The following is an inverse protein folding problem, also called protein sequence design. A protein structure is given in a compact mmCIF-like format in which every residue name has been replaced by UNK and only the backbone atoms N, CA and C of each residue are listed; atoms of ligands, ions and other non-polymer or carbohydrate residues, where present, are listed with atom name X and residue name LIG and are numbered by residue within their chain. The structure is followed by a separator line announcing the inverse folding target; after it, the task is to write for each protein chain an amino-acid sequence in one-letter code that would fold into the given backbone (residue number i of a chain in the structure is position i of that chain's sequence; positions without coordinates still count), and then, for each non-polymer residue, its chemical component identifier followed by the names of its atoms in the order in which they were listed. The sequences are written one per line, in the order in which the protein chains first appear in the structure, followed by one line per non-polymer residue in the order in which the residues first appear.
data_IF_062236701142
#
_entry.id   IF_062236701142
#
_cell.length_a   1.000
_cell.length_b   1.000
_cell.length_c   1.000
_cell.angle_alpha   90.00
_cell.angle_beta   90.00
_cell.angle_gamma   90.00
#
_symmetry.space_group_name_H-M   'P 1'
#
loop_
_entity.id
_entity.type
_entity.pdbx_description
1 polymer ?
#
# COMPACT_ATOMS: atom_id res chain seq x y z
N UNK A 1 -11.49 -34.78 -16.66
CA UNK A 1 -12.35 -33.35 -16.16
C UNK A 1 -10.81 -32.92 -16.00
N UNK A 2 -10.49 -31.43 -15.94
CA UNK A 2 -9.44 -30.78 -15.34
C UNK A 2 -10.29 -29.72 -14.40
N UNK A 3 -9.48 -30.10 -12.94
CA UNK A 3 -10.24 -29.72 -11.92
C UNK A 3 -9.28 -27.95 -11.59
N UNK A 4 -10.23 -27.32 -11.88
CA UNK A 4 -9.60 -25.37 -11.41
C UNK A 4 -9.53 -25.17 -9.81
N UNK A 5 -9.81 -26.06 -9.57
CA UNK A 5 -10.14 -25.70 -8.02
C UNK A 5 -11.08 -26.90 -7.13
N UNK A 6 -10.73 -26.25 -5.88
CA UNK A 6 -11.96 -26.90 -4.36
C UNK A 6 -12.09 -25.48 -3.67
N UNK A 7 -13.34 -25.85 -3.73
CA UNK A 7 -14.14 -24.46 -2.96
C UNK A 7 -14.76 -25.30 -1.63
N UNK A 8 -14.44 -24.86 -0.14
CA UNK A 8 -14.99 -25.35 0.88
C UNK A 8 -15.52 -24.29 1.61
N UNK A 9 -16.60 -24.46 2.49
CA UNK A 9 -17.08 -23.88 2.88
C UNK A 9 -17.70 -23.83 4.28
N UNK A 10 -17.66 -22.99 5.19
CA UNK A 10 -17.12 -22.87 6.86
C UNK A 10 -18.62 -22.42 7.44
N UNK A 11 -19.34 -22.96 8.43
CA UNK A 11 -20.00 -22.40 9.14
C UNK A 11 -19.27 -21.35 10.55
N UNK A 12 -18.19 -21.64 10.98
CA UNK A 12 -17.57 -21.18 11.90
C UNK A 12 -16.05 -20.21 11.74
N UNK A 13 -15.71 -18.86 11.79
CA UNK A 13 -14.16 -18.34 11.22
C UNK A 13 -13.29 -19.16 12.33
N UNK A 14 -13.62 -19.69 13.39
CA UNK A 14 -12.50 -20.58 13.79
C UNK A 14 -11.93 -21.73 12.75
N UNK A 15 -13.14 -22.66 12.62
CA UNK A 15 -13.07 -23.97 11.82
C UNK A 15 -12.14 -23.32 10.28
N UNK A 16 -12.48 -22.03 10.16
CA UNK A 16 -11.84 -21.66 8.41
C UNK A 16 -10.32 -21.32 9.07
N UNK A 17 -10.20 -20.49 10.21
CA UNK A 17 -8.42 -20.28 10.41
C UNK A 17 -7.74 -21.31 10.66
N UNK A 18 -8.26 -22.54 11.14
CA UNK A 18 -7.61 -24.31 11.48
C UNK A 18 -7.61 -25.14 10.42
N UNK A 19 -8.68 -24.86 9.03
CA UNK A 19 -8.48 -24.70 7.72
C UNK A 19 -7.05 -24.59 6.81
N UNK A 20 -7.24 -22.59 7.22
CA UNK A 20 -6.10 -22.51 6.43
C UNK A 20 -4.81 -22.35 7.01
N UNK A 21 -4.68 -22.58 8.44
CA UNK A 21 -3.27 -23.29 8.70
C UNK A 21 -2.87 -25.18 8.29
N UNK A 22 -3.80 -25.19 8.63
CA UNK A 22 -3.78 -26.88 7.88
C UNK A 22 -2.97 -27.12 6.03
N UNK A 23 -3.92 -25.95 5.43
CA UNK A 23 -4.00 -26.09 4.28
C UNK A 23 -2.40 -25.32 4.12
N UNK A 24 -1.63 -24.38 4.43
CA UNK A 24 -0.55 -24.39 4.56
C UNK A 24 0.59 -24.59 5.14
N UNK A 25 0.34 -25.63 5.97
CA UNK A 25 1.05 -26.59 6.67
C UNK A 25 1.54 -27.85 6.03
N UNK A 26 0.45 -28.23 5.02
CA UNK A 26 0.28 -29.19 3.86
C UNK A 26 1.39 -28.85 3.21
N UNK A 27 1.85 -27.14 2.67
CA UNK A 27 2.57 -26.88 1.62
C UNK A 27 1.95 -26.54 0.59
N UNK A 28 0.78 -26.05 0.58
CA UNK A 28 -0.17 -25.70 -0.53
C UNK A 28 0.05 -23.72 -0.12
N UNK A 29 0.29 -23.20 -1.03
CA UNK A 29 0.51 -21.66 -1.34
C UNK A 29 -0.15 -20.86 -1.74
N UNK A 30 -1.12 -21.74 -3.11
CA UNK A 30 -2.14 -21.41 -3.87
C UNK A 30 -3.60 -21.88 -3.54
N UNK A 31 -3.59 -20.95 -2.41
CA UNK A 31 -5.21 -20.69 -1.91
C UNK A 31 -5.63 -19.37 -0.98
N UNK A 32 -6.79 -19.04 -1.40
CA UNK A 32 -7.26 -17.91 -0.27
C UNK A 32 -8.34 -17.78 0.40
N UNK A 33 -9.21 -17.28 1.19
CA UNK A 33 -10.22 -16.90 2.50
C UNK A 33 -10.77 -16.23 2.84
N UNK A 34 -12.06 -16.38 1.93
CA UNK A 34 -12.85 -15.21 1.90
C UNK A 34 -13.75 -15.18 3.34
N UNK A 35 -13.81 -14.27 3.62
CA UNK A 35 -14.81 -14.22 4.76
C UNK A 35 -15.78 -12.31 4.73
N UNK A 36 -17.06 -12.67 5.50
CA UNK A 36 -18.09 -11.73 5.26
C UNK A 36 -17.53 -10.21 6.24
N UNK A 37 -16.54 -11.16 7.39
CA UNK A 37 -15.99 -9.61 8.30
C UNK A 37 -14.58 -10.11 8.38
N UNK A 38 -13.16 -9.47 9.12
CA UNK A 38 -12.38 -9.53 9.04
C UNK A 38 -12.13 -10.28 10.20
N UNK A 39 -11.20 -11.52 10.01
CA UNK A 39 -10.59 -12.71 11.31
C UNK A 39 -9.51 -11.69 11.87
N UNK A 40 -9.16 -11.83 12.95
CA UNK A 40 -8.01 -11.35 13.72
C UNK A 40 -7.16 -12.92 13.20
N UNK A 41 -5.82 -12.82 12.85
CA UNK A 41 -4.86 -13.54 12.83
C UNK A 41 -5.10 -14.55 11.64
N UNK A 42 -6.11 -14.17 10.80
CA UNK A 42 -6.13 -14.81 9.08
C UNK A 42 -4.70 -14.66 8.08
N UNK A 43 -4.16 -13.74 8.58
CA UNK A 43 -3.09 -13.37 7.69
C UNK A 43 -1.66 -14.45 8.06
N UNK A 44 -1.91 -14.21 9.73
CA UNK A 44 -0.54 -15.67 10.08
C UNK A 44 -0.87 -17.07 9.68
N UNK A 45 -2.50 -17.36 9.86
CA UNK A 45 -2.86 -18.59 9.12
C UNK A 45 -2.70 -19.21 7.86
N UNK A 46 -2.95 -17.85 7.19
CA UNK A 46 -2.46 -18.38 5.81
C UNK A 46 -0.84 -18.12 5.66
N UNK A 47 -0.05 -17.67 6.16
CA UNK A 47 1.31 -17.26 5.98
C UNK A 47 1.45 -16.41 5.30
N UNK A 48 1.18 -14.88 5.29
CA UNK A 48 1.05 -13.49 4.20
C UNK A 48 2.48 -13.61 5.11
N UNK A 49 3.09 -13.24 4.62
CA UNK A 49 4.53 -11.90 4.44
C UNK A 49 4.21 -10.89 4.63
N UNK A 50 4.08 -9.64 5.67
CA UNK A 50 3.66 -8.30 6.04
C UNK A 50 4.23 -7.30 4.35
N UNK A 51 3.55 -6.71 4.15
CA UNK A 51 4.09 -6.07 3.22
C UNK A 51 4.69 -4.99 3.06
N UNK A 52 6.03 -4.55 2.16
CA UNK A 52 6.78 -3.84 1.59
C UNK A 52 6.37 -2.68 1.99
N UNK A 53 5.14 -2.37 1.42
CA UNK A 53 4.52 -1.06 0.85
C UNK A 53 4.79 -0.01 1.92
N UNK A 54 4.64 -0.75 3.70
CA UNK A 54 4.66 0.38 4.80
C UNK A 54 6.65 1.02 4.60
N UNK A 55 6.93 0.01 4.44
CA UNK A 55 8.79 0.32 4.84
C UNK A 55 9.16 1.22 3.45
N UNK A 56 8.59 1.12 2.40
CA UNK A 56 8.73 1.91 1.21
C UNK A 56 8.21 3.32 1.32
N UNK A 57 7.17 3.64 1.95
CA UNK A 57 6.47 4.85 2.82
C UNK A 57 7.36 5.34 3.52
N UNK A 58 7.71 4.76 4.56
CA UNK A 58 8.64 5.45 5.48
C UNK A 58 9.78 6.05 4.91
N UNK A 59 10.30 5.35 4.30
CA UNK A 59 11.71 6.12 2.92
C UNK A 59 11.40 7.02 2.81
N UNK A 60 10.10 6.98 1.56
CA UNK A 60 9.99 8.38 0.68
C UNK A 60 9.69 9.31 1.87
N UNK A 61 8.92 9.18 2.82
CA UNK A 61 8.70 10.47 3.89
C UNK A 61 9.69 11.08 4.27
N UNK A 62 10.87 9.99 4.67
CA UNK A 62 12.19 10.47 5.79
C UNK A 62 13.40 11.33 4.43
N UNK A 63 12.58 10.58 3.29
CA UNK A 63 13.70 11.49 1.65
C UNK A 63 13.12 13.07 2.03
N UNK A 64 11.87 12.78 2.09
CA UNK A 64 10.95 14.07 1.76
C UNK A 64 11.26 15.06 2.94
N UNK A 65 11.53 14.32 4.27
CA UNK A 65 11.68 15.20 5.29
C UNK A 65 13.11 15.67 5.24
N UNK A 66 14.20 14.83 4.99
CA UNK A 66 15.44 15.46 4.47
C UNK A 66 15.75 16.40 3.20
N UNK A 67 15.12 16.49 2.08
CA UNK A 67 15.05 17.19 1.47
C UNK A 67 14.29 18.70 1.80
N UNK A 68 12.93 18.56 2.35
CA UNK A 68 12.32 19.77 2.93
C UNK A 68 13.55 20.27 3.44
N UNK A 69 14.12 20.12 4.67
CA UNK A 69 14.74 20.59 5.65
C UNK A 69 16.14 21.35 5.11
N UNK A 70 16.72 20.67 4.42
CA UNK A 70 17.85 20.96 3.45
C UNK A 70 17.96 22.12 2.40
N UNK A 71 16.46 22.25 1.43
CA UNK A 71 16.36 22.83 0.87
C UNK A 71 16.19 23.99 1.62
N UNK A 72 15.28 24.26 2.58
CA UNK A 72 15.25 25.49 3.12
C UNK A 72 16.64 26.26 3.95
N UNK A 73 17.27 25.04 4.48
CA UNK A 73 18.96 25.77 5.17
C UNK A 73 19.50 26.23 4.22
N UNK A 74 20.06 25.12 2.81
CA UNK A 74 20.32 26.11 1.79
C UNK A 74 19.76 27.18 1.43
N UNK A 75 18.42 27.49 0.88
CA UNK A 75 17.98 28.83 0.36
C UNK A 75 18.26 29.75 1.70
N UNK A 76 17.58 29.90 2.56
CA UNK A 76 18.36 30.74 3.82
C UNK A 76 19.42 31.19 4.24
N UNK A 77 20.14 30.16 4.08
CA UNK A 77 21.86 30.45 4.54
C UNK A 77 22.60 30.69 3.35
N UNK A 78 22.39 30.05 2.60
CA UNK A 78 23.53 30.00 1.28
C UNK A 78 23.14 31.35 0.44
N UNK A 79 21.90 30.89 -0.27
CA UNK A 79 21.40 31.77 -1.94
C UNK A 79 21.03 32.47 -1.27
N UNK A 80 20.16 33.19 -0.32
CA UNK A 80 19.39 34.65 -0.02
C UNK A 80 19.35 34.68 1.67
N UNK A 81 20.51 35.19 2.02
CA UNK A 81 20.83 35.07 3.62
C UNK A 81 19.96 36.68 3.84
N UNK A 82 18.98 36.66 3.94
CA UNK A 82 18.32 37.73 4.28
C UNK A 82 17.52 38.05 5.81
N UNK A 83 18.14 39.22 6.28
CA UNK A 83 18.35 39.34 7.79
C UNK A 83 16.79 40.02 8.08
N UNK A 84 15.46 40.04 8.12
CA UNK A 84 14.77 40.42 8.45
C UNK A 84 13.75 40.09 9.81
N UNK A 85 13.68 41.54 10.53
CA UNK A 85 13.91 41.27 11.71
C UNK A 85 14.71 41.02 13.36
N UNK A 86 16.16 41.09 12.73
CA UNK A 86 16.86 40.42 13.55
C UNK A 86 16.58 38.56 13.67
N UNK A 87 15.83 38.21 12.45
CA UNK A 87 15.89 36.65 13.03
C UNK A 87 16.91 35.58 12.32
N UNK A 88 17.93 34.91 13.12
CA UNK A 88 19.03 34.11 12.39
C UNK A 88 18.26 33.75 11.16
N UNK A 89 19.71 33.26 10.35
CA UNK A 89 19.53 32.76 9.08
C UNK A 89 18.90 31.54 9.16
N UNK A 90 19.44 30.54 9.76
CA UNK A 90 19.51 29.50 10.75
C UNK A 90 18.19 29.16 11.49
N UNK A 91 16.92 29.14 11.37
CA UNK A 91 15.93 29.25 12.27
C UNK A 91 14.87 27.80 12.12
N UNK A 92 15.51 26.36 12.56
CA UNK A 92 15.01 25.33 12.19
C UNK A 92 13.46 25.46 12.67
N UNK A 93 12.86 26.10 13.97
CA UNK A 93 11.49 25.93 13.86
C UNK A 93 10.54 26.30 13.00
N UNK A 94 10.69 27.43 12.08
CA UNK A 94 9.98 27.17 11.37
C UNK A 94 10.30 26.62 9.72
N UNK A 95 11.27 25.99 10.08
CA UNK A 95 11.44 25.22 8.75
C UNK A 95 10.52 23.73 8.80
N UNK A 96 10.34 23.26 10.61
CA UNK A 96 9.38 22.28 10.56
C UNK A 96 7.94 21.81 9.91
N UNK A 97 7.57 22.96 9.90
CA UNK A 97 6.38 23.21 8.85
C UNK A 97 6.98 22.63 7.12
N UNK A 98 7.17 23.25 7.01
CA UNK A 98 7.33 22.69 5.23
C UNK A 98 8.10 21.63 5.28
N UNK A 99 9.51 21.47 6.21
CA UNK A 99 9.70 19.97 6.33
C UNK A 99 8.84 18.48 6.60
N UNK A 100 7.56 19.16 7.39
CA UNK A 100 6.28 17.93 7.87
C UNK A 100 5.74 18.33 6.62
N UNK A 101 5.50 19.27 5.75
CA UNK A 101 4.34 18.76 4.79
C UNK A 101 5.34 17.72 3.34
N UNK A 102 6.39 18.81 3.27
CA UNK A 102 6.92 17.75 2.25
C UNK A 102 7.31 16.09 2.67
N UNK A 103 7.47 15.78 4.18
CA UNK A 103 7.63 13.96 4.56
C UNK A 103 6.35 13.88 4.03
N UNK A 104 5.33 14.47 4.39
CA UNK A 104 3.54 13.82 3.95
C UNK A 104 2.98 13.72 2.89
N UNK A 105 3.83 14.83 2.09
CA UNK A 105 3.76 14.44 0.21
C UNK A 105 4.50 13.50 -0.39
N UNK A 106 5.72 13.54 -0.15
CA UNK A 106 6.43 12.16 -0.33
C UNK A 106 6.26 10.75 -0.21
N UNK A 107 5.48 10.67 1.32
CA UNK A 107 5.11 9.82 2.15
C UNK A 107 3.82 9.42 0.85
N UNK A 108 2.73 10.09 0.78
CA UNK A 108 2.02 10.04 -0.27
C UNK A 108 2.06 9.33 -1.58
N UNK A 109 3.04 10.15 -2.32
CA UNK A 109 3.30 9.56 -3.12
C UNK A 109 3.89 7.85 -3.41
N UNK A 110 4.60 7.83 -2.40
CA UNK A 110 5.72 6.78 -1.91
C UNK A 110 4.30 5.37 -1.76
N UNK A 111 2.82 5.85 -0.87
CA UNK A 111 1.67 5.22 -1.31
C UNK A 111 1.10 4.54 -2.27
N UNK A 112 1.33 5.91 -3.23
CA UNK A 112 0.01 5.81 -4.57
C UNK A 112 0.89 4.99 -5.49
N UNK A 113 2.25 5.58 -5.72
CA UNK A 113 3.00 4.59 -6.84
C UNK A 113 3.70 3.30 -6.48
N UNK A 114 3.69 3.03 -4.47
CA UNK A 114 4.50 2.01 -4.19
C UNK A 114 3.07 0.85 -4.63
N UNK A 115 1.73 0.97 -4.53
CA UNK A 115 0.45 0.60 -4.32
C UNK A 115 -0.20 -0.15 -5.71
N UNK A 116 0.51 1.22 -6.85
CA UNK A 116 0.28 1.06 -8.29
C UNK A 116 1.22 -0.31 -8.52
N UNK A 117 2.50 -0.18 -8.33
CA UNK A 117 3.55 -1.27 -8.51
C UNK A 117 3.67 -2.47 -8.13
N UNK A 118 3.01 -2.69 -6.93
CA UNK A 118 2.76 -3.72 -6.60
C UNK A 118 1.84 -4.83 -6.57
N UNK A 119 0.61 -3.60 -6.96
CA UNK A 119 -0.47 -4.51 -7.06
C UNK A 119 -0.37 -4.74 -8.62
N UNK A 120 0.37 -4.53 -9.56
CA UNK A 120 0.38 -4.36 -10.43
C UNK A 120 -0.68 -3.52 -11.78
N UNK A 121 -1.41 -2.69 -10.93
CA UNK A 121 -3.03 -2.05 -11.54
C UNK A 121 -2.03 -1.64 -12.69
N UNK A 122 -1.40 -1.51 -13.30
CA UNK A 122 -1.29 -0.73 -14.52
C UNK A 122 -1.45 -1.76 -15.98
N UNK A 123 -1.52 -2.64 -15.27
CA UNK A 123 -1.68 -3.94 -16.43
C UNK A 123 -2.95 -4.45 -16.18
N UNK A 124 -3.90 -3.77 -16.24
CA UNK A 124 -5.13 -3.82 -16.08
C UNK A 124 -5.94 -4.90 -17.81
N UNK A 125 -5.03 -5.82 -17.98
CA UNK A 125 -6.01 -7.38 -19.20
C UNK A 125 -6.56 -8.19 -18.45
N UNK A 126 -7.51 -7.88 -16.97
CA UNK A 126 -8.76 -8.85 -17.29
C UNK A 126 -9.95 -7.89 -17.35
N UNK A 127 -10.46 -8.40 -18.36
CA UNK A 127 -11.28 -7.57 -18.03
C UNK A 127 -12.59 -8.01 -17.32
N UNK A 128 -13.22 -7.07 -16.55
CA UNK A 128 -14.20 -6.91 -15.55
C UNK A 128 -15.24 -7.92 -15.58
N UNK A 129 -15.72 -8.62 -14.90
CA UNK A 129 -16.55 -9.47 -14.98
C UNK A 129 -17.96 -8.89 -15.19
N UNK A 130 -18.37 -7.48 -15.12
CA UNK A 130 -19.03 -6.41 -15.12
C UNK A 130 -19.05 -6.20 -16.91
N UNK A 131 -18.24 -6.32 -17.68
CA UNK A 131 -17.13 -6.23 -19.40
C UNK A 131 -18.36 -7.36 -20.17
N UNK A 132 -17.72 -8.34 -19.41
CA UNK A 132 -18.40 -9.44 -19.68
C UNK A 132 -19.85 -9.85 -20.09
N UNK A 133 -20.60 -9.03 -18.99
CA UNK A 133 -22.48 -9.31 -19.09
C UNK A 133 -22.94 -8.13 -20.08
N UNK A 134 -21.84 -7.48 -20.39
CA UNK A 134 -22.37 -5.84 -21.59
C UNK A 134 -22.30 -6.99 -23.43
N UNK A 135 -21.58 -8.19 -23.14
CA UNK A 135 -21.40 -9.08 -24.54
C UNK A 135 -22.62 -9.79 -24.46
N UNK A 136 -23.13 -10.59 -23.72
CA UNK A 136 -24.09 -11.42 -24.06
C UNK A 136 -25.64 -10.97 -23.79
N UNK A 137 -25.50 -10.14 -24.72
CA UNK A 137 -27.00 -10.11 -25.66
C UNK A 137 -27.23 -11.45 -26.19
N UNK A 138 -28.54 -12.17 -25.49
CA UNK A 138 -29.16 -13.46 -26.58
C UNK A 138 -30.02 -12.58 -27.95
N UNK A 139 -29.16 -13.67 -28.66
CA UNK A 139 -29.42 -12.66 -30.10
C UNK A 139 -30.90 -13.73 -30.15
N UNK A 140 -31.58 -13.06 -30.14
CA UNK A 140 -33.28 -13.48 -30.33
C UNK A 140 -33.56 -13.09 -31.49
N UNK A 141 -33.57 -14.30 -32.63
CA UNK A 141 -33.84 -14.44 -33.34
C UNK A 141 -35.33 -15.21 -33.78
#
# INVERSE_FOLDING_TARGET
MNTYGVIARFNNPVELVHAAEKVRDAGFTDFDCHSPFPIHGMDDAMGLKRSKLGYLIGVMGLTGALFGFGLQTWIHSIEYPMNISGKPFFAYPAYAIITFELMVLFSAFGAVFGMMYFNSCLLYTSPSPRDQRGSRMPSSA
#
